data_IF_603130047492
#
_entry.id   IF_603130047492
#
_cell.length_a   1.000
_cell.length_b   1.000
_cell.length_c   1.000
_cell.angle_alpha   90.00
_cell.angle_beta   90.00
_cell.angle_gamma   90.00
#
_symmetry.space_group_name_H-M   'P 1'
#
loop_
_entity.id
_entity.type
_entity.pdbx_description
1 polymer ?
#
# COMPACT_ATOMS: atom_id res chain seq x y z
N UNK A 1 22.59 6.62 33.46
CA UNK A 1 23.13 5.59 32.63
C UNK A 1 21.55 5.04 32.36
N UNK A 2 21.54 4.62 31.51
CA UNK A 2 20.00 4.18 31.05
C UNK A 2 19.60 3.10 31.94
N UNK A 3 18.49 2.81 32.81
CA UNK A 3 18.04 1.50 33.35
C UNK A 3 17.91 0.48 32.56
N UNK A 4 18.09 -0.80 33.47
CA UNK A 4 17.87 -2.37 32.68
C UNK A 4 16.38 -2.17 32.30
N UNK A 5 15.28 -1.64 32.68
CA UNK A 5 14.27 -1.62 32.23
C UNK A 5 14.36 -0.33 31.02
N UNK A 6 14.79 0.39 30.92
CA UNK A 6 14.73 1.20 29.82
C UNK A 6 15.84 0.70 28.71
N UNK A 7 16.73 -0.32 29.39
CA UNK A 7 17.27 -0.95 28.06
C UNK A 7 17.15 -2.42 27.44
N UNK A 8 15.71 -2.79 28.28
CA UNK A 8 14.79 -3.64 27.92
C UNK A 8 13.85 -3.11 26.64
N UNK A 9 13.20 -1.88 27.11
CA UNK A 9 12.27 -0.91 26.39
C UNK A 9 12.31 -0.26 25.18
N UNK A 10 13.90 0.11 25.22
CA UNK A 10 13.97 0.86 24.15
C UNK A 10 13.92 -0.03 22.32
N UNK A 11 14.11 -0.91 22.35
CA UNK A 11 13.86 -1.75 21.36
C UNK A 11 11.98 -1.38 20.94
N UNK A 12 11.47 -1.44 21.57
CA UNK A 12 10.09 -1.57 21.08
C UNK A 12 9.52 0.10 20.70
N UNK A 13 10.07 0.74 21.78
CA UNK A 13 9.51 2.06 20.82
C UNK A 13 10.19 2.76 20.16
N UNK A 14 11.72 2.12 19.32
CA UNK A 14 12.36 2.55 18.09
C UNK A 14 11.13 1.79 16.98
N UNK A 15 10.69 0.76 17.33
CA UNK A 15 10.19 -0.18 16.49
C UNK A 15 8.91 0.66 16.11
N UNK A 16 8.11 0.65 17.03
CA UNK A 16 6.80 1.43 17.10
C UNK A 16 7.00 2.90 16.30
N UNK A 17 7.81 3.53 16.58
CA UNK A 17 8.39 5.07 16.10
C UNK A 17 8.83 4.75 14.51
N UNK A 18 9.02 3.64 14.35
CA UNK A 18 9.93 3.75 12.83
C UNK A 18 9.31 2.79 11.86
N UNK A 19 7.97 2.10 12.41
CA UNK A 19 6.78 1.71 11.73
C UNK A 19 6.13 2.69 11.38
N UNK A 20 5.53 3.02 12.05
CA UNK A 20 4.67 4.69 12.39
C UNK A 20 5.27 5.09 11.18
N UNK A 21 6.48 6.19 10.78
CA UNK A 21 7.34 6.91 10.26
C UNK A 21 7.39 6.39 9.26
N UNK A 22 7.51 4.58 8.91
CA UNK A 22 7.56 3.97 7.35
C UNK A 22 5.98 4.10 6.92
N UNK A 23 5.14 3.79 7.62
CA UNK A 23 3.65 4.35 6.64
C UNK A 23 3.30 5.42 6.55
N UNK A 24 3.44 6.40 7.30
CA UNK A 24 3.30 7.76 6.93
C UNK A 24 4.30 8.75 5.87
N UNK A 25 5.13 7.65 5.72
CA UNK A 25 6.27 8.27 4.40
C UNK A 25 5.67 7.57 3.06
N UNK A 26 5.00 6.22 2.93
CA UNK A 26 4.38 5.43 2.20
C UNK A 26 3.37 6.37 1.59
N UNK A 27 2.42 7.28 3.02
CA UNK A 27 0.97 8.32 2.43
C UNK A 27 1.59 9.26 2.23
N UNK A 28 2.70 9.62 2.44
CA UNK A 28 3.40 11.35 1.82
C UNK A 28 3.75 10.86 0.39
N UNK A 29 4.56 9.89 0.07
CA UNK A 29 5.01 9.75 -1.12
C UNK A 29 4.04 9.79 -2.38
N UNK A 30 2.40 8.50 -1.80
CA UNK A 30 1.39 8.29 -3.00
C UNK A 30 0.69 10.06 -2.74
N UNK A 31 0.41 10.90 -1.80
CA UNK A 31 -0.10 12.19 -1.75
C UNK A 31 0.88 12.84 -3.17
N UNK A 32 2.49 13.29 -2.93
CA UNK A 32 3.39 13.61 -3.34
C UNK A 32 3.24 13.55 -4.86
N UNK A 33 3.08 12.28 -5.39
CA UNK A 33 3.06 11.62 -6.72
C UNK A 33 1.57 11.34 -7.38
N UNK A 34 0.41 11.30 -6.72
CA UNK A 34 -1.05 11.54 -6.84
C UNK A 34 -0.81 9.79 -7.67
N UNK A 35 -0.59 9.34 -6.72
CA UNK A 35 -0.55 7.59 -7.51
C UNK A 35 -1.40 7.14 -5.64
N UNK A 36 -1.96 5.93 -6.20
CA UNK A 36 -2.84 5.04 -4.73
C UNK A 36 -1.94 4.77 -4.16
N UNK A 37 -2.25 4.72 -2.66
CA UNK A 37 -1.48 4.30 -1.63
C UNK A 37 -1.58 2.77 -1.76
N UNK A 38 -0.06 1.99 -1.38
CA UNK A 38 -0.02 0.49 -1.43
C UNK A 38 -0.86 -0.17 0.07
N UNK A 39 -1.99 -0.39 0.12
CA UNK A 39 -2.80 -0.95 0.87
C UNK A 39 -2.01 -1.97 1.89
N UNK A 40 -1.33 -2.96 0.91
CA UNK A 40 -0.86 -3.80 1.81
C UNK A 40 0.75 -3.41 2.26
N UNK A 41 1.17 -2.31 1.82
CA UNK A 41 2.69 -1.89 2.26
C UNK A 41 2.42 -0.97 3.30
N UNK A 42 1.51 0.03 3.61
CA UNK A 42 0.75 0.60 4.66
C UNK A 42 0.31 -0.30 5.95
N UNK A 43 -0.51 -1.71 5.40
CA UNK A 43 -1.16 -2.48 6.76
C UNK A 43 0.01 -3.02 7.20
N UNK A 44 1.23 -3.15 6.74
CA UNK A 44 2.06 -4.26 6.88
C UNK A 44 2.89 -3.31 7.86
N UNK A 45 2.94 -1.77 7.60
CA UNK A 45 4.09 -1.13 8.60
C UNK A 45 2.65 -0.72 9.96
N UNK A 46 1.76 -0.65 9.48
CA UNK A 46 0.49 -0.51 11.07
C UNK A 46 0.29 -1.45 11.91
N UNK A 47 0.44 -2.92 11.14
CA UNK A 47 0.57 -4.13 11.64
C UNK A 47 1.83 -4.15 12.50
N UNK A 48 2.63 -3.91 12.10
CA UNK A 48 4.49 -4.21 12.80
C UNK A 48 4.10 -3.14 14.21
N UNK A 49 3.97 -2.20 14.12
CA UNK A 49 3.59 -1.01 15.02
C UNK A 49 2.09 -1.49 15.88
N UNK A 50 1.34 -1.83 15.90
CA UNK A 50 0.70 -2.73 16.47
C UNK A 50 0.98 -3.51 17.24
N UNK A 51 1.89 -4.60 16.63
CA UNK A 51 2.70 -5.97 17.59
C UNK A 51 3.31 -5.07 18.53
N UNK A 52 3.77 -4.34 17.74
CA UNK A 52 5.13 -3.74 18.68
C UNK A 52 4.35 -3.11 19.79
N UNK A 53 3.37 -2.29 20.03
CA UNK A 53 2.68 -1.79 21.34
C UNK A 53 2.25 -3.00 22.00
N UNK A 54 1.81 -4.53 21.21
CA UNK A 54 1.50 -4.96 22.12
C UNK A 54 2.63 -5.65 23.03
N UNK A 55 3.50 -5.76 22.25
CA UNK A 55 5.01 -6.16 22.78
C UNK A 55 5.15 -5.31 24.15
N UNK A 56 5.35 -4.01 23.90
CA UNK A 56 6.02 -2.98 24.71
C UNK A 56 4.97 -3.23 25.89
N UNK A 57 3.49 -2.91 25.83
CA UNK A 57 2.88 -3.50 27.20
C UNK A 57 2.50 -4.40 28.06
N UNK A 58 2.97 -5.50 27.14
CA UNK A 58 2.97 -6.95 27.77
C UNK A 58 4.62 -6.69 28.54
N UNK A 59 5.71 -6.21 28.35
CA UNK A 59 6.84 -5.98 28.61
C UNK A 59 6.91 -4.97 30.60
N UNK A 60 5.85 -3.98 30.06
CA UNK A 60 5.64 -2.55 31.31
C UNK A 60 4.41 -3.58 31.86
N UNK A 61 3.40 -4.24 31.89
CA UNK A 61 2.81 -5.32 32.96
C UNK A 61 3.79 -6.00 33.75
N UNK A 62 4.72 -6.63 33.36
CA UNK A 62 5.50 -8.00 33.38
C UNK A 62 6.73 -6.74 34.67
N UNK A 63 7.74 -5.72 34.42
CA UNK A 63 8.10 -4.81 35.45
C UNK A 63 7.59 -4.70 36.45
N UNK A 64 5.78 -3.85 35.97
CA UNK A 64 5.22 -3.60 37.20
C UNK A 64 4.72 -4.79 38.29
N UNK A 65 4.66 -6.08 37.86
CA UNK A 65 4.94 -7.13 38.01
C UNK A 65 5.55 -7.84 39.14
N UNK A 66 6.75 -7.65 38.70
CA UNK A 66 8.41 -8.17 39.47
C UNK A 66 8.13 -8.31 40.69
N UNK A 67 8.75 -9.51 41.15
CA UNK A 67 8.42 -10.00 42.70
C UNK A 67 10.21 -9.08 43.12
N UNK A 68 11.23 -8.62 42.46
CA UNK A 68 12.47 -8.86 42.28
C UNK A 68 12.57 -7.32 43.08
N UNK A 69 12.20 -6.65 43.57
CA UNK A 69 12.11 -5.02 44.21
C UNK A 69 11.10 -4.14 43.11
N UNK A 70 10.67 -3.15 43.96
CA UNK A 70 9.99 -2.21 42.88
C UNK A 70 10.22 -1.36 42.17
N UNK A 71 10.64 -1.54 40.97
CA UNK A 71 10.64 -0.44 39.71
C UNK A 71 10.10 0.69 40.22
N UNK A 72 11.03 2.01 40.22
CA UNK A 72 10.94 3.34 40.17
C UNK A 72 9.65 3.59 39.66
N UNK A 73 8.71 4.00 40.74
CA UNK A 73 7.08 4.46 40.11
C UNK A 73 7.47 5.52 38.96
N UNK A 74 8.18 6.51 39.04
CA UNK A 74 8.21 7.59 38.57
C UNK A 74 8.47 7.14 36.77
N UNK A 75 9.98 6.28 36.89
CA UNK A 75 10.64 5.77 35.78
C UNK A 75 8.97 5.10 35.00
N UNK A 76 8.47 4.05 35.63
CA UNK A 76 7.35 3.06 35.06
C UNK A 76 6.12 4.35 34.49
N UNK A 77 5.86 5.38 34.89
CA UNK A 77 5.18 5.91 35.00
C UNK A 77 5.21 6.77 33.76
N UNK A 78 6.98 7.34 33.51
CA UNK A 78 7.10 8.11 32.14
C UNK A 78 6.86 6.99 30.98
N UNK A 79 7.08 5.76 31.45
CA UNK A 79 7.00 4.42 30.66
C UNK A 79 5.86 4.50 29.84
N UNK A 80 4.91 4.48 30.68
CA UNK A 80 3.39 3.89 30.45
C UNK A 80 3.21 5.22 29.71
N UNK A 81 3.07 6.95 30.01
CA UNK A 81 3.03 8.23 29.21
C UNK A 81 3.23 7.86 27.92
N UNK A 82 4.68 7.35 27.54
CA UNK A 82 5.50 7.53 26.54
C UNK A 82 4.71 6.30 25.17
N UNK A 83 4.18 5.09 25.71
CA UNK A 83 3.91 4.30 25.42
C UNK A 83 2.33 4.49 24.78
N UNK A 84 1.66 5.44 25.91
CA UNK A 84 0.22 5.86 25.47
C UNK A 84 -0.08 6.48 24.84
N UNK A 85 0.87 7.41 24.28
CA UNK A 85 1.69 8.47 23.59
C UNK A 85 2.10 7.80 22.12
N UNK A 86 2.65 7.31 21.86
CA UNK A 86 3.39 6.19 20.60
C UNK A 86 1.90 4.83 20.40
N UNK A 87 1.08 4.89 20.88
CA UNK A 87 -0.39 3.93 20.36
C UNK A 87 -0.96 4.99 20.43
N UNK A 88 -1.38 6.49 20.61
CA UNK A 88 -2.35 7.67 19.83
C UNK A 88 -1.87 7.77 18.68
N UNK A 89 -0.25 7.79 18.61
CA UNK A 89 0.20 8.25 17.02
C UNK A 89 0.08 6.81 16.15
N UNK A 90 0.13 5.84 16.11
CA UNK A 90 -0.23 4.56 15.36
C UNK A 90 -2.08 5.00 14.99
N UNK A 91 -2.81 4.90 16.01
CA UNK A 91 -3.79 5.43 16.04
C UNK A 91 -4.63 6.48 14.65
N UNK A 92 -3.92 7.48 15.10
CA UNK A 92 -3.73 8.87 14.32
C UNK A 92 -3.10 8.02 12.88
N UNK A 93 -2.12 7.50 12.48
CA UNK A 93 -1.67 7.60 11.22
C UNK A 93 -2.51 6.27 10.71
N UNK A 94 -3.65 5.68 11.18
CA UNK A 94 -4.38 4.82 10.62
C UNK A 94 -5.53 5.61 10.30
N UNK A 95 -5.79 6.34 11.02
CA UNK A 95 -7.00 7.48 10.41
C UNK A 95 -6.97 8.13 9.06
N UNK A 96 -4.63 8.78 9.15
CA UNK A 96 -4.73 9.53 8.04
C UNK A 96 -4.81 8.57 7.17
N UNK A 97 -4.54 7.48 7.17
CA UNK A 97 -4.32 6.44 6.18
C UNK A 97 -5.67 6.14 5.45
N UNK A 98 -6.77 5.76 6.00
CA UNK A 98 -8.19 5.84 5.35
C UNK A 98 -8.45 7.44 4.77
N UNK A 99 -8.28 8.46 5.85
CA UNK A 99 -8.12 9.73 4.73
C UNK A 99 -7.51 10.13 3.44
N UNK A 100 -6.40 9.55 3.49
CA UNK A 100 -5.71 9.46 2.06
C UNK A 100 -5.99 8.46 1.35
N UNK A 101 -6.48 7.56 1.75
CA UNK A 101 -7.33 6.26 0.75
C UNK A 101 -8.68 7.63 0.00
N UNK A 102 -9.24 7.68 0.77
CA UNK A 102 -10.60 8.66 0.34
C UNK A 102 -10.07 9.46 -0.44
N UNK A 103 -8.94 10.47 -0.10
CA UNK A 103 -8.87 11.63 -0.95
C UNK A 103 -8.48 10.92 -2.59
N UNK A 104 -7.40 9.88 -2.61
CA UNK A 104 -7.01 9.56 -3.55
C UNK A 104 -8.06 8.84 -4.75
N UNK A 105 -9.01 8.56 -3.89
CA UNK A 105 -10.66 8.35 -5.01
C UNK A 105 -10.96 9.52 -5.45
N UNK A 106 -11.75 10.24 -4.80
CA UNK A 106 -12.24 11.81 -4.74
C UNK A 106 -11.12 12.29 -5.87
N UNK A 107 -9.74 12.38 -5.76
CA UNK A 107 -8.95 13.52 -6.60
C UNK A 107 -8.28 12.36 -7.77
N UNK A 108 -8.90 10.90 -7.84
CA UNK A 108 -8.90 10.15 -9.49
C UNK A 108 -7.37 9.97 -9.00
N UNK A 109 -6.09 9.53 -7.78
CA UNK A 109 -4.81 9.28 -8.33
C UNK A 109 -4.74 8.52 -9.02
N UNK A 110 -3.51 8.41 -9.84
CA UNK A 110 -3.21 7.38 -10.53
C UNK A 110 -3.04 5.46 -9.88
N UNK A 111 -3.51 4.86 -10.39
CA UNK A 111 -3.23 3.49 -9.97
C UNK A 111 -1.96 3.19 -10.78
N UNK A 112 -1.19 2.51 -9.64
CA UNK A 112 0.17 1.95 -10.70
C UNK A 112 -0.94 0.40 -11.64
N UNK A 113 -0.87 0.98 -12.58
CA UNK A 113 -1.27 -0.25 -13.60
C UNK A 113 -0.29 -1.08 -14.00
N UNK A 114 0.16 -2.29 -13.02
CA UNK A 114 0.71 -3.38 -13.41
C UNK A 114 0.09 -3.38 -15.22
N UNK A 115 1.04 -3.02 -16.38
CA UNK A 115 1.18 -3.11 -17.76
C UNK A 115 -0.11 -1.83 -17.71
N UNK A 116 0.11 -0.67 -18.42
CA UNK A 116 -0.58 -0.39 -19.56
C UNK A 116 -0.48 -1.07 -20.83
N UNK A 117 -2.06 -1.98 -20.56
CA UNK A 117 -2.03 -2.88 -21.70
C UNK A 117 -2.69 -1.58 -22.40
N UNK A 118 -2.36 -1.14 -23.34
CA UNK A 118 -2.87 -0.03 -24.57
C UNK A 118 -3.83 -1.29 -25.81
N UNK A 119 -4.92 -1.74 -25.22
CA UNK A 119 -5.17 -2.23 -26.15
C UNK A 119 -6.82 -2.38 -25.90
N UNK A 120 -7.54 -1.19 -25.45
CA UNK A 120 -9.04 -0.66 -25.65
C UNK A 120 -8.56 0.55 -26.42
N UNK A 121 -8.23 0.68 -27.59
CA UNK A 121 -9.29 1.38 -28.84
C UNK A 121 -8.16 1.50 -29.76
N UNK A 122 -8.31 0.33 -31.05
CA UNK A 122 -7.95 0.30 -32.12
C UNK A 122 -8.96 -1.11 -32.55
N UNK A 123 -9.75 -0.82 -32.76
CA UNK A 123 -10.85 -1.22 -33.76
C UNK A 123 -11.86 -0.93 -34.00
N UNK A 124 -11.95 0.41 -34.48
CA UNK A 124 -12.95 0.82 -35.49
C UNK A 124 -12.63 1.67 -36.38
N UNK A 125 -10.85 2.15 -37.11
CA UNK A 125 -10.60 2.15 -38.07
C UNK A 125 -10.83 1.39 -38.95
N UNK A 126 -12.29 1.04 -39.99
CA UNK A 126 -12.04 0.48 -41.48
C UNK A 126 -11.48 1.20 -42.25
N UNK A 127 -10.05 0.96 -43.44
CA UNK A 127 -9.33 1.26 -44.33
C UNK A 127 -9.80 1.35 -45.02
N UNK A 128 -9.63 3.10 -45.64
CA UNK A 128 -10.64 2.81 -46.51
C UNK A 128 -9.38 2.94 -48.25
N UNK A 129 -9.39 2.23 -48.70
CA UNK A 129 -8.72 2.86 -50.30
C UNK A 129 -9.38 3.36 -51.44
N UNK A 130 -9.03 4.37 -51.47
CA UNK A 130 -9.48 5.06 -52.63
C UNK A 130 -9.79 4.27 -53.81
N UNK A 131 -10.81 4.27 -54.41
CA UNK A 131 -11.10 3.38 -55.76
C UNK A 131 -10.79 4.11 -56.73
N UNK A 132 -10.35 4.59 -57.62
CA UNK A 132 -10.40 5.23 -59.05
C UNK A 132 -11.56 4.75 -59.60
N UNK A 133 -12.18 5.94 -60.08
CA UNK A 133 -13.95 5.88 -60.36
C UNK A 133 -14.06 5.49 -61.88
N UNK A 134 -14.42 4.32 -61.99
CA UNK A 134 -15.51 3.71 -62.99
C UNK A 134 -16.49 2.36 -62.52
N UNK A 135 -17.63 2.39 -62.76
CA UNK A 135 -18.44 1.31 -62.70
C UNK A 135 -19.00 1.18 -60.99
N UNK A 136 -20.23 1.39 -61.08
CA UNK A 136 -20.71 1.21 -59.70
C UNK A 136 -20.91 -0.19 -58.90
N UNK A 137 -20.47 -0.53 -58.44
CA UNK A 137 -21.03 -2.07 -57.87
C UNK A 137 -19.80 -2.22 -56.66
N UNK A 138 -20.32 -1.84 -55.47
CA UNK A 138 -19.55 -2.08 -54.53
C UNK A 138 -19.62 -3.91 -53.69
N UNK A 139 -18.63 -4.73 -54.20
CA UNK A 139 -18.98 -6.40 -53.58
C UNK A 139 -17.65 -5.99 -52.31
N UNK A 140 -18.17 -6.25 -51.30
CA UNK A 140 -17.62 -6.79 -49.91
C UNK A 140 -17.75 -7.96 -49.77
N UNK A 141 -16.41 -8.62 -50.11
CA UNK A 141 -16.45 -10.07 -49.57
C UNK A 141 -15.60 -10.38 -47.83
N UNK A 142 -16.64 -10.74 -47.34
CA UNK A 142 -16.40 -11.31 -45.66
C UNK A 142 -15.92 -12.71 -46.09
N UNK A 143 -14.76 -12.74 -46.17
CA UNK A 143 -13.88 -13.90 -45.09
C UNK A 143 -14.16 -14.28 -43.87
N UNK A 144 -14.87 -15.43 -43.60
CA UNK A 144 -14.90 -15.72 -42.16
C UNK A 144 -13.90 -16.41 -41.91
N UNK A 145 -12.82 -16.44 -40.95
CA UNK A 145 -11.64 -17.13 -41.17
C UNK A 145 -11.87 -17.84 -39.72
N UNK A 146 -12.17 -19.01 -39.25
CA UNK A 146 -12.14 -19.66 -38.41
C UNK A 146 -10.88 -20.11 -37.54
N UNK A 147 -10.72 -20.69 -36.28
CA UNK A 147 -9.33 -20.11 -35.93
C UNK A 147 -8.39 -21.94 -36.48
N UNK A 148 -9.37 -22.43 -37.37
CA UNK A 148 -8.93 -23.92 -37.72
C UNK A 148 -7.96 -23.62 -38.63
N UNK A 149 -7.94 -22.35 -39.47
CA UNK A 149 -7.38 -22.19 -40.41
C UNK A 149 -5.52 -21.58 -40.27
N UNK A 150 -5.43 -21.45 -39.24
CA UNK A 150 -4.33 -20.82 -38.57
C UNK A 150 -2.97 -21.50 -38.80
N UNK A 151 -3.42 -22.90 -38.17
CA UNK A 151 -2.37 -23.93 -37.60
C UNK A 151 -1.75 -24.68 -38.43
N UNK A 152 -2.20 -24.70 -40.22
CA UNK A 152 -1.66 -25.15 -41.44
C UNK A 152 -0.35 -24.45 -41.81
N UNK A 153 -0.26 -23.19 -41.72
CA UNK A 153 0.80 -22.68 -42.15
C UNK A 153 2.36 -22.41 -41.54
N UNK A 154 2.55 -23.30 -40.75
CA UNK A 154 3.86 -23.37 -39.63
C UNK A 154 4.86 -24.27 -40.11
N UNK A 155 4.24 -25.31 -41.13
CA UNK A 155 5.11 -25.94 -41.55
C UNK A 155 5.78 -26.37 -42.98
N UNK A 156 6.74 -25.27 -42.85
CA UNK A 156 7.86 -25.79 -44.19
C UNK A 156 8.77 -24.39 -44.23
#
# INVERSE_FOLDING_TARGET
APSEIELQIQPAFRKLSTESGKALKELASAIKNMTFPSSAVIENHLNNSKSAAEDLKTMLDNFSLSPNGKPDIQEIMTLLVIASLLTDIINCVEKISISVNELSEKARFRKENSTDNKQQRLIHCGVVNPVDDDERTVVIEIKETTLGDLILKDKH
#
